data_IF_195058318815
#
_entry.id   IF_195058318815
#
_cell.length_a   1.000
_cell.length_b   1.000
_cell.length_c   1.000
_cell.angle_alpha   90.00
_cell.angle_beta   90.00
_cell.angle_gamma   90.00
#
_symmetry.space_group_name_H-M   'P 1'
#
loop_
_entity.id
_entity.type
_entity.pdbx_description
1 polymer ?
#
# COMPACT_ATOMS: atom_id res chain seq x y z
N UNK A 1 -31.59 -2.52 28.66
CA UNK A 1 -30.97 -2.11 29.67
C UNK A 1 -29.74 -3.08 30.34
N UNK A 2 -29.21 -3.45 29.83
CA UNK A 2 -27.40 -3.94 29.74
C UNK A 2 -26.05 -3.38 29.46
N UNK A 3 -26.26 -2.01 29.22
CA UNK A 3 -24.88 -1.34 28.45
C UNK A 3 -24.90 -0.30 29.26
N UNK A 4 -25.86 0.04 30.29
CA UNK A 4 -25.37 1.03 31.00
C UNK A 4 -24.90 0.28 32.27
N UNK A 5 -24.88 -0.38 32.53
CA UNK A 5 -24.46 -1.70 33.60
C UNK A 5 -22.77 -1.68 33.45
N UNK A 6 -22.46 -2.23 32.23
CA UNK A 6 -21.15 -2.77 32.10
C UNK A 6 -20.14 -1.53 32.11
N UNK A 7 -20.09 -0.49 31.70
CA UNK A 7 -19.60 1.02 31.69
C UNK A 7 -19.37 1.87 33.25
N UNK A 8 -20.43 1.44 34.16
CA UNK A 8 -20.33 1.66 35.67
C UNK A 8 -19.00 0.10 36.30
N UNK A 9 -19.33 -0.99 36.02
CA UNK A 9 -18.01 -1.81 36.40
C UNK A 9 -16.69 -1.24 36.28
N UNK A 10 -16.65 -0.83 34.76
CA UNK A 10 -15.34 -0.44 34.23
C UNK A 10 -15.02 0.54 35.06
N UNK A 11 -15.63 1.96 35.04
CA UNK A 11 -15.39 2.88 36.22
C UNK A 11 -15.17 2.42 37.72
N UNK A 12 -16.02 1.96 37.93
CA UNK A 12 -15.77 1.30 39.56
C UNK A 12 -14.58 0.49 39.44
N UNK A 13 -13.32 -0.17 38.42
CA UNK A 13 -12.43 -1.07 38.73
C UNK A 13 -11.18 -0.14 38.05
N UNK A 14 -11.28 0.86 37.38
CA UNK A 14 -10.51 1.83 37.06
C UNK A 14 -10.10 3.28 37.83
N UNK A 15 -11.19 3.65 38.12
CA UNK A 15 -11.08 5.03 39.11
C UNK A 15 -10.29 4.68 40.52
N UNK A 16 -10.35 3.58 41.75
CA UNK A 16 -9.56 3.46 42.54
C UNK A 16 -8.43 2.71 42.44
N UNK A 17 -7.69 2.08 40.98
CA UNK A 17 -6.86 1.86 40.97
C UNK A 17 -6.02 3.05 40.34
N UNK A 18 -6.45 3.59 38.93
CA UNK A 18 -5.78 5.02 38.78
C UNK A 18 -5.60 5.97 39.67
N UNK A 19 -6.61 6.25 41.39
CA UNK A 19 -6.57 6.93 42.57
C UNK A 19 -5.59 6.26 43.19
N UNK A 20 -5.58 5.10 43.39
CA UNK A 20 -4.43 4.29 43.98
C UNK A 20 -3.00 4.25 43.79
N UNK A 21 -2.82 4.81 41.76
CA UNK A 21 -1.79 4.94 41.65
C UNK A 21 -1.47 6.14 41.74
N UNK A 22 -2.11 6.86 41.54
CA UNK A 22 -2.06 8.68 41.40
C UNK A 22 -1.69 9.34 43.42
N UNK A 23 -2.33 8.21 44.07
CA UNK A 23 -1.95 7.95 45.58
C UNK A 23 -0.48 7.84 46.04
N UNK A 24 0.01 6.31 45.05
CA UNK A 24 1.34 6.02 44.96
C UNK A 24 2.22 6.79 44.23
N UNK A 25 1.81 7.65 43.32
CA UNK A 25 3.15 8.71 42.91
C UNK A 25 2.75 9.81 43.75
N UNK A 26 2.08 10.42 44.46
CA UNK A 26 1.94 11.48 45.26
C UNK A 26 2.22 10.98 46.61
N UNK A 27 1.98 10.37 47.25
CA UNK A 27 2.23 10.21 48.95
C UNK A 27 3.62 10.08 49.49
N UNK A 28 4.49 9.20 48.85
CA UNK A 28 5.58 9.26 49.72
C UNK A 28 6.15 10.46 49.79
N UNK A 29 6.58 11.58 48.47
CA UNK A 29 6.97 12.88 49.05
C UNK A 29 5.79 13.71 49.89
N UNK A 30 4.79 13.91 49.69
CA UNK A 30 3.76 14.77 50.63
C UNK A 30 3.27 14.19 52.28
N UNK A 31 3.85 12.42 52.21
CA UNK A 31 3.93 12.01 53.51
C UNK A 31 5.50 12.73 54.07
N UNK A 32 6.12 11.99 53.66
CA UNK A 32 7.48 12.67 54.33
C UNK A 32 7.78 14.17 54.84
N UNK A 33 7.25 15.10 53.71
CA UNK A 33 6.61 16.67 54.27
C UNK A 33 6.19 17.12 55.13
N UNK A 34 4.96 16.30 54.75
CA UNK A 34 3.92 16.51 56.17
C UNK A 34 4.57 15.57 57.09
N UNK A 35 5.42 14.58 57.74
CA UNK A 35 6.42 14.00 58.42
C UNK A 35 6.78 15.04 58.82
N UNK A 36 7.69 15.36 57.78
CA UNK A 36 8.71 17.12 58.41
C UNK A 36 8.45 17.73 59.15
N UNK A 37 7.20 18.41 58.52
CA UNK A 37 6.63 19.39 59.22
C UNK A 37 5.87 19.03 60.80
N UNK A 38 4.80 18.29 61.06
CA UNK A 38 4.47 17.58 61.91
C UNK A 38 5.70 17.26 63.04
N UNK A 39 6.98 16.73 62.66
CA UNK A 39 8.05 16.73 63.45
C UNK A 39 8.71 18.03 63.81
N UNK A 40 8.74 19.48 63.10
CA UNK A 40 9.42 20.55 63.14
C UNK A 40 8.55 21.19 64.09
N UNK A 41 7.36 21.03 63.98
CA UNK A 41 6.37 21.59 64.27
C UNK A 41 5.99 20.27 66.20
N UNK A 42 6.24 19.82 66.52
CA UNK A 42 6.40 18.98 67.82
C UNK A 42 7.67 19.40 68.18
N UNK A 43 8.91 19.54 68.08
CA UNK A 43 10.35 19.66 68.35
C UNK A 43 9.67 21.65 69.13
N UNK A 44 9.06 21.91 67.86
CA UNK A 44 8.67 23.80 68.22
C UNK A 44 7.94 23.57 69.62
N UNK A 45 6.57 22.64 69.85
CA UNK A 45 5.93 22.82 70.76
C UNK A 45 6.47 22.41 71.79
N UNK A 46 7.64 21.42 71.73
CA UNK A 46 8.28 20.71 73.24
C UNK A 46 8.90 22.04 73.67
N UNK A 47 10.11 22.40 72.41
CA UNK A 47 10.96 23.73 73.12
C UNK A 47 10.25 24.88 73.78
N UNK A 48 8.81 25.45 73.18
CA UNK A 48 7.92 26.79 73.51
C UNK A 48 7.51 25.99 75.20
N UNK A 49 7.04 24.72 75.02
CA UNK A 49 6.26 24.45 76.49
C UNK A 49 7.51 24.16 77.81
N UNK A 50 8.59 24.02 77.11
CA UNK A 50 9.69 23.87 78.34
C UNK A 50 10.49 25.24 78.25
N UNK A 51 10.29 25.90 77.77
CA UNK A 51 10.56 27.36 77.83
C UNK A 51 9.72 28.14 79.00
N UNK A 52 8.15 28.22 78.12
CA UNK A 52 7.04 28.90 79.13
C UNK A 52 7.60 28.17 81.14
N UNK A 53 7.74 26.81 80.98
CA UNK A 53 7.96 26.30 82.23
C UNK A 53 9.08 27.07 83.02
N UNK A 54 10.07 27.46 82.63
CA UNK A 54 11.23 28.21 82.83
C UNK A 54 10.83 29.95 83.12
N UNK A 55 9.44 30.17 82.55
CA UNK A 55 9.52 31.66 83.05
C UNK A 55 8.61 31.88 84.38
N UNK A 56 7.72 30.69 84.20
CA UNK A 56 6.40 30.82 85.58
C UNK A 56 7.66 30.47 87.26
N UNK A 57 8.94 29.91 86.78
CA UNK A 57 9.35 29.98 88.23
C UNK A 57 10.26 30.94 88.91
N UNK A 58 10.05 32.00 87.73
CA UNK A 58 10.66 33.28 88.08
C UNK A 58 10.00 34.55 88.60
N UNK A 59 8.89 34.09 89.07
CA UNK A 59 7.81 35.25 89.74
C UNK A 59 7.09 34.35 90.72
N UNK A 60 8.06 34.51 92.08
CA UNK A 60 7.05 34.66 93.35
C UNK A 60 7.71 35.80 94.20
N UNK A 61 6.77 36.11 94.80
CA UNK A 61 7.32 37.33 95.65
C UNK A 61 7.91 37.06 96.74
N UNK A 62 8.94 38.06 96.84
CA UNK A 62 9.80 37.94 98.24
C UNK A 62 9.21 38.81 99.69
N UNK A 63 8.90 38.43 100.75
CA UNK A 63 9.11 39.05 101.94
C UNK A 63 9.69 38.78 103.05
N UNK A 64 10.73 39.83 103.28
CA UNK A 64 11.76 39.37 104.57
C UNK A 64 13.63 39.26 104.30
N UNK A 65 14.18 40.06 105.00
CA UNK A 65 15.51 40.40 104.70
C UNK A 65 16.68 39.80 105.06
N UNK A 66 17.68 39.83 104.33
CA UNK A 66 19.13 40.28 104.42
C UNK A 66 19.83 38.52 104.43
N UNK A 67 20.35 38.48 103.32
CA UNK A 67 21.79 38.20 102.76
C UNK A 67 21.72 37.44 101.50
N UNK A 68 22.42 37.88 100.62
CA UNK A 68 22.87 37.36 99.16
C UNK A 68 22.61 35.66 98.94
N UNK A 69 22.22 35.92 97.63
CA UNK A 69 21.27 34.34 96.97
C UNK A 69 21.90 34.57 95.49
N UNK A 70 23.31 34.27 95.63
CA UNK A 70 23.34 33.48 94.20
C UNK A 70 22.96 33.30 93.13
N UNK A 71 22.66 33.90 91.75
CA UNK A 71 21.77 33.24 90.72
C UNK A 71 22.34 32.06 90.50
N UNK A 72 21.37 31.05 91.36
CA UNK A 72 22.07 29.28 91.30
C UNK A 72 20.62 29.02 89.61
N UNK A 73 21.04 29.05 88.82
CA UNK A 73 20.63 28.30 87.83
C UNK A 73 20.82 26.82 88.45
N UNK A 74 19.50 26.34 88.92
CA UNK A 74 19.56 25.07 88.76
C UNK A 74 19.67 24.32 88.16
N UNK A 75 20.71 23.14 88.73
CA UNK A 75 20.99 21.90 87.77
C UNK A 75 20.27 20.83 87.53
N UNK A 76 18.88 21.05 88.05
CA UNK A 76 17.58 20.04 87.71
C UNK A 76 17.08 19.83 86.36
N UNK A 77 17.29 20.09 85.60
CA UNK A 77 16.58 20.13 84.25
C UNK A 77 17.63 19.56 83.35
N UNK A 78 18.92 20.39 83.47
CA UNK A 78 20.56 20.11 82.75
C UNK A 78 20.19 18.63 82.37
N UNK A 79 20.05 17.45 83.08
CA UNK A 79 20.12 16.26 82.32
C UNK A 79 19.31 15.40 81.78
N UNK A 80 18.03 16.25 81.71
CA UNK A 80 17.04 15.76 81.30
C UNK A 80 17.01 16.13 79.58
N UNK A 81 18.03 17.70 79.48
CA UNK A 81 18.11 18.33 77.95
C UNK A 81 19.17 17.91 77.16
N UNK A 82 20.11 17.11 78.01
CA UNK A 82 21.36 17.00 77.30
C UNK A 82 21.20 15.54 76.97
N UNK A 83 20.15 14.37 77.66
CA UNK A 83 19.86 13.12 77.21
C UNK A 83 18.75 13.32 75.82
N UNK A 84 18.16 14.59 75.80
CA UNK A 84 17.60 14.71 74.74
C UNK A 84 17.65 15.04 73.87
N UNK A 85 19.14 16.03 73.35
CA UNK A 85 19.92 16.45 73.20
C UNK A 85 20.63 15.18 72.28
N UNK A 86 21.42 14.45 73.36
CA UNK A 86 22.05 13.01 73.10
C UNK A 86 20.89 12.56 71.88
N UNK A 87 20.17 12.36 72.15
CA UNK A 87 18.84 11.23 71.78
C UNK A 87 18.67 12.17 70.26
N UNK A 88 18.49 13.72 70.39
CA UNK A 88 17.91 13.72 69.13
C UNK A 88 19.76 13.87 67.90
N UNK A 89 20.56 13.51 68.46
CA UNK A 89 21.82 13.64 67.34
C UNK A 89 21.80 11.99 66.18
N UNK A 90 21.43 10.67 67.00
CA UNK A 90 21.50 10.12 66.08
C UNK A 90 20.13 10.52 65.18
N UNK A 91 19.01 10.78 65.44
CA UNK A 91 18.08 11.20 64.90
C UNK A 91 18.20 11.96 63.53
N UNK A 92 18.90 13.10 63.83
CA UNK A 92 19.75 13.90 62.90
C UNK A 92 20.62 13.05 61.48
N UNK A 93 21.17 12.53 61.72
CA UNK A 93 22.14 11.56 61.31
C UNK A 93 21.33 10.82 60.59
N UNK A 94 20.63 10.54 60.98
CA UNK A 94 19.10 9.53 60.49
C UNK A 94 18.43 10.04 59.45
N UNK A 95 18.00 11.18 59.57
CA UNK A 95 17.43 12.21 58.77
C UNK A 95 18.11 12.41 57.65
N UNK A 96 19.28 13.08 58.11
CA UNK A 96 20.58 13.31 56.82
C UNK A 96 20.53 12.51 55.94
N UNK A 97 21.05 11.42 56.48
CA UNK A 97 20.60 10.09 55.55
C UNK A 97 19.74 9.83 54.25
N UNK A 98 18.43 10.29 55.13
CA UNK A 98 17.67 9.86 54.08
C UNK A 98 17.12 11.19 53.15
N UNK A 99 17.62 12.44 53.69
CA UNK A 99 17.64 13.15 52.46
C UNK A 99 19.24 12.86 51.51
N UNK A 100 19.90 12.38 51.78
CA UNK A 100 21.09 12.11 50.97
C UNK A 100 20.50 10.97 50.02
N UNK A 101 19.21 9.87 50.35
CA UNK A 101 19.28 9.01 49.57
C UNK A 101 18.11 9.76 48.60
N UNK A 102 17.15 10.62 49.20
CA UNK A 102 16.21 11.67 48.41
C UNK A 102 16.88 12.27 46.95
N UNK A 103 18.66 12.78 47.91
CA UNK A 103 19.00 13.58 46.96
C UNK A 103 19.15 12.43 45.31
N UNK A 104 19.58 11.42 45.75
CA UNK A 104 20.05 10.64 44.60
C UNK A 104 18.74 10.15 43.62
N UNK A 105 17.53 9.82 44.25
CA UNK A 105 16.38 9.46 43.45
C UNK A 105 15.91 10.77 42.72
N UNK A 106 15.94 11.95 43.10
CA UNK A 106 15.80 13.26 42.38
C UNK A 106 16.67 13.29 40.80
N UNK A 107 18.30 12.94 41.62
CA UNK A 107 19.18 13.47 40.48
C UNK A 107 18.75 11.83 39.18
N UNK A 108 18.41 10.76 39.57
CA UNK A 108 17.85 9.43 38.61
C UNK A 108 16.36 9.92 37.86
N UNK A 109 15.59 10.65 38.94
CA UNK A 109 14.34 10.89 38.11
C UNK A 109 14.53 12.24 36.74
N UNK A 110 15.57 13.00 37.70
CA UNK A 110 16.34 14.61 36.83
C UNK A 110 16.83 13.35 34.98
N UNK A 111 17.93 12.57 35.24
CA UNK A 111 18.21 11.89 34.05
C UNK A 111 17.50 11.00 33.19
N UNK A 112 16.07 10.66 33.93
CA UNK A 112 15.05 10.03 33.57
C UNK A 112 14.43 10.62 33.02
N UNK A 113 13.67 11.52 32.86
CA UNK A 113 13.30 13.20 32.49
C UNK A 113 14.15 13.63 31.29
N UNK A 114 14.90 13.76 31.36
CA UNK A 114 15.58 13.90 30.07
C UNK A 114 16.13 13.24 29.05
N UNK A 115 16.29 11.85 29.40
CA UNK A 115 16.15 10.62 28.97
C UNK A 115 14.52 10.71 27.54
N UNK A 116 13.31 10.92 28.38
CA UNK A 116 12.31 11.15 28.29
C UNK A 116 11.57 12.15 27.57
N UNK A 117 12.48 13.45 27.27
CA UNK A 117 12.24 14.59 26.16
C UNK A 117 13.41 14.08 24.83
N UNK A 118 14.33 13.35 25.12
CA UNK A 118 15.12 13.38 24.00
C UNK A 118 13.93 12.13 23.08
N UNK A 119 13.19 10.66 23.44
CA UNK A 119 13.03 10.09 23.37
C UNK A 119 11.53 10.54 22.08
N UNK A 120 10.85 11.73 23.45
CA UNK A 120 9.91 12.54 22.57
C UNK A 120 10.61 13.34 21.51
N UNK A 121 11.21 13.83 21.23
CA UNK A 121 11.78 14.44 20.21
C UNK A 121 11.62 13.65 19.01
N UNK A 122 12.55 12.50 19.21
CA UNK A 122 12.92 11.38 18.44
C UNK A 122 11.50 11.25 17.20
N UNK A 123 10.49 10.50 18.58
CA UNK A 123 9.00 10.33 18.28
C UNK A 123 8.34 11.19 17.18
N UNK A 124 8.39 12.01 17.88
CA UNK A 124 7.56 13.44 16.66
C UNK A 124 8.30 13.63 15.41
N UNK A 125 9.97 13.25 15.20
CA UNK A 125 10.45 13.29 14.38
C UNK A 125 9.86 11.95 13.12
N UNK A 126 10.24 10.74 14.15
CA UNK A 126 9.38 9.05 13.34
C UNK A 126 7.77 9.71 12.83
N UNK A 127 7.36 10.70 13.65
CA UNK A 127 5.71 10.90 13.14
C UNK A 127 5.32 11.69 11.93
N UNK A 128 6.45 12.47 12.05
CA UNK A 128 6.55 13.41 10.72
C UNK A 128 7.24 12.43 9.18
N UNK A 129 7.83 11.90 9.56
CA UNK A 129 8.47 10.76 8.56
C UNK A 129 7.17 10.00 8.39
N UNK A 130 6.60 9.10 8.89
CA UNK A 130 5.37 8.46 9.01
C UNK A 130 4.40 8.83 8.26
N UNK A 131 3.80 10.47 8.42
CA UNK A 131 3.05 11.56 7.83
C UNK A 131 3.31 11.33 6.17
N UNK A 132 4.68 11.86 6.06
CA UNK A 132 5.21 12.33 4.77
C UNK A 132 5.20 10.81 3.75
N UNK A 133 5.45 9.53 4.42
CA UNK A 133 4.84 8.04 3.59
C UNK A 133 3.48 8.14 3.24
N UNK A 134 2.88 8.22 4.25
CA UNK A 134 1.92 8.15 4.09
C UNK A 134 0.74 8.79 2.80
N UNK A 135 1.35 9.91 3.01
CA UNK A 135 1.12 10.90 1.25
C UNK A 135 1.47 10.29 0.64
N UNK A 136 3.11 9.83 0.24
CA UNK A 136 3.38 9.37 -0.70
C UNK A 136 2.91 7.69 -1.11
N UNK A 137 2.42 7.35 -0.45
CA UNK A 137 1.51 6.37 -0.30
C UNK A 137 0.21 6.18 -1.42
N UNK A 138 -0.72 7.09 -0.85
CA UNK A 138 -1.80 7.76 -1.19
C UNK A 138 -1.57 8.39 -2.22
N UNK A 139 -0.61 9.22 -2.83
CA UNK A 139 0.01 10.03 -4.31
C UNK A 139 0.21 8.62 -5.21
N UNK A 140 0.64 7.62 -4.77
CA UNK A 140 0.74 6.41 -5.29
C UNK A 140 -0.36 5.77 -6.14
N UNK A 141 -1.24 5.21 -5.06
CA UNK A 141 -2.60 4.27 -4.96
C UNK A 141 -2.99 5.11 -6.23
N UNK A 142 -3.00 6.51 -5.93
CA UNK A 142 -3.91 7.73 -6.96
C UNK A 142 -3.33 7.69 -8.56
N UNK A 143 -2.10 7.41 -8.59
CA UNK A 143 -1.61 7.53 -9.93
C UNK A 143 -1.98 6.19 -10.24
N UNK A 144 -1.58 4.66 -9.78
CA UNK A 144 -2.01 2.95 -10.37
C UNK A 144 -3.55 3.33 -10.38
N UNK A 145 -4.28 4.28 -9.38
CA UNK A 145 -5.89 4.36 -9.90
C UNK A 145 -5.89 4.88 -11.26
N UNK A 146 -5.88 5.83 -11.63
CA UNK A 146 -5.61 6.70 -13.20
C UNK A 146 -5.33 5.64 -14.25
N UNK A 147 -3.79 5.36 -13.69
CA UNK A 147 -2.96 4.45 -15.27
C UNK A 147 -3.81 3.21 -15.27
N UNK A 148 -4.63 2.52 -14.10
CA UNK A 148 -5.51 1.22 -14.37
C UNK A 148 -6.55 1.98 -15.49
N UNK A 149 -7.40 2.55 -15.03
CA UNK A 149 -8.77 3.36 -15.61
C UNK A 149 -8.22 3.92 -17.45
N UNK A 150 -6.75 4.51 -17.17
CA UNK A 150 -6.51 4.78 -18.89
C UNK A 150 -6.72 3.41 -19.44
N UNK A 151 -5.63 2.52 -18.74
CA UNK A 151 -5.01 0.91 -19.33
C UNK A 151 -6.21 -0.04 -19.75
N UNK A 152 -7.54 0.58 -19.01
CA UNK A 152 -8.89 -0.39 -19.43
C UNK A 152 -9.73 0.18 -20.80
N UNK A 153 -9.60 1.63 -20.20
CA UNK A 153 -10.07 1.87 -21.52
C UNK A 153 -9.37 2.14 -22.58
N UNK A 154 -8.33 1.74 -22.59
CA UNK A 154 -7.08 1.70 -24.14
C UNK A 154 -7.68 -0.25 -24.46
N UNK A 155 -7.58 -1.02 -23.44
CA UNK A 155 -7.95 -2.42 -23.52
C UNK A 155 -9.45 -2.63 -24.47
N UNK A 156 -10.13 -1.56 -23.76
CA UNK A 156 -11.83 -1.62 -24.51
C UNK A 156 -11.43 -1.31 -25.68
N UNK A 157 -10.78 -0.09 -26.41
CA UNK A 157 -10.39 -0.10 -27.53
C UNK A 157 -10.09 -0.88 -28.42
N UNK A 158 -8.85 -1.70 -27.88
CA UNK A 158 -7.95 -2.65 -28.33
C UNK A 158 -9.47 -3.86 -28.81
N UNK A 159 -10.01 -3.54 -28.18
CA UNK A 159 -11.64 -5.30 -27.86
C UNK A 159 -12.02 -4.90 -29.02
N UNK A 160 -12.28 -3.57 -29.05
CA UNK A 160 -13.42 -2.95 -29.75
C UNK A 160 -12.82 -3.19 -31.75
N UNK A 161 -11.72 -2.60 -31.63
CA UNK A 161 -10.89 -2.62 -32.79
C UNK A 161 -10.61 -4.08 -33.61
N UNK A 162 -10.86 -5.15 -32.59
CA UNK A 162 -10.74 -6.61 -33.02
C UNK A 162 -11.90 -6.64 -33.22
N UNK A 163 -13.02 -6.58 -32.69
CA UNK A 163 -14.24 -7.02 -33.31
C UNK A 163 -14.14 -6.29 -35.04
N UNK A 164 -13.78 -5.75 -35.42
CA UNK A 164 -13.91 -4.72 -36.50
C UNK A 164 -12.74 -5.30 -37.70
N UNK A 165 -11.43 -6.10 -37.21
CA UNK A 165 -11.22 -6.96 -37.96
C UNK A 165 -11.55 -8.40 -37.79
N UNK A 166 -12.50 -8.60 -37.00
CA UNK A 166 -13.20 -10.14 -36.97
C UNK A 166 -14.00 -10.09 -38.23
N UNK A 167 -14.92 -9.00 -38.06
CA UNK A 167 -15.80 -8.28 -39.07
C UNK A 167 -15.50 -8.80 -40.40
N UNK A 168 -14.27 -7.81 -40.85
CA UNK A 168 -13.52 -7.57 -42.19
C UNK A 168 -12.75 -9.59 -42.55
N UNK A 169 -12.48 -10.05 -41.78
CA UNK A 169 -11.88 -11.05 -42.40
C UNK A 169 -13.17 -12.22 -42.20
N UNK A 170 -14.60 -12.38 -42.11
CA UNK A 170 -15.49 -12.46 -42.37
C UNK A 170 -16.18 -12.28 -43.66
N UNK A 171 -15.78 -11.22 -44.17
CA UNK A 171 -16.03 -11.04 -45.06
C UNK A 171 -15.22 -10.95 -46.34
N UNK A 172 -13.93 -11.14 -46.02
CA UNK A 172 -13.29 -11.54 -46.86
C UNK A 172 -13.26 -13.13 -47.16
N UNK A 173 -13.48 -13.82 -46.02
CA UNK A 173 -13.68 -15.51 -46.20
C UNK A 173 -15.15 -15.12 -47.45
N UNK A 174 -15.93 -14.92 -47.06
CA UNK A 174 -17.29 -14.48 -47.96
C UNK A 174 -17.14 -13.93 -48.70
N UNK A 175 -16.16 -13.21 -49.77
CA UNK A 175 -15.49 -12.53 -50.89
C UNK A 175 -14.94 -14.03 -51.83
N UNK A 176 -14.31 -14.96 -50.65
CA UNK A 176 -13.07 -15.79 -51.58
C UNK A 176 -14.36 -17.04 -52.23
N UNK A 177 -15.30 -17.04 -50.98
CA UNK A 177 -16.03 -18.29 -51.72
C UNK A 177 -17.05 -17.81 -52.64
N UNK A 178 -17.03 -16.80 -52.73
CA UNK A 178 -17.86 -16.49 -54.05
C UNK A 178 -16.98 -16.61 -54.92
N UNK A 179 -15.61 -15.93 -54.98
CA UNK A 179 -15.05 -16.11 -56.29
C UNK A 179 -14.57 -18.05 -56.64
N UNK A 180 -14.55 -18.49 -55.46
CA UNK A 180 -14.50 -20.27 -55.87
C UNK A 180 -15.43 -20.72 -56.56
N UNK A 181 -16.80 -19.92 -56.26
CA UNK A 181 -18.27 -20.55 -57.21
C UNK A 181 -18.04 -19.64 -58.83
N UNK A 182 -17.63 -18.22 -59.02
CA UNK A 182 -17.23 -17.96 -60.31
C UNK A 182 -16.17 -18.46 -60.80
N UNK A 183 -15.24 -19.03 -60.73
CA UNK A 183 -14.20 -20.23 -60.82
C UNK A 183 -14.65 -21.29 -61.03
N UNK A 184 -15.42 -21.96 -60.25
CA UNK A 184 -16.12 -23.70 -60.84
C UNK A 184 -16.83 -22.88 -61.83
N UNK A 185 -17.57 -22.17 -62.44
CA UNK A 185 -18.65 -22.38 -63.42
C UNK A 185 -17.41 -21.57 -64.58
N UNK A 186 -16.58 -20.82 -64.54
CA UNK A 186 -15.38 -20.66 -65.65
C UNK A 186 -14.94 -21.93 -65.67
N UNK A 187 -14.57 -23.23 -64.68
CA UNK A 187 -14.56 -24.40 -65.51
C UNK A 187 -15.21 -25.31 -66.12
N UNK A 188 -16.71 -25.50 -65.76
CA UNK A 188 -17.81 -25.82 -66.68
C UNK A 188 -17.51 -25.10 -68.10
N UNK A 189 -17.70 -24.01 -68.14
CA UNK A 189 -18.04 -23.43 -69.08
C UNK A 189 -16.40 -23.52 -70.27
N UNK A 190 -15.28 -23.69 -69.66
CA UNK A 190 -14.26 -23.82 -70.46
C UNK A 190 -14.49 -25.47 -71.07
N UNK A 191 -14.55 -26.19 -69.88
CA UNK A 191 -14.63 -28.24 -70.45
C UNK A 191 -15.41 -27.88 -71.53
N UNK A 192 -16.87 -27.30 -71.71
CA UNK A 192 -18.04 -27.09 -72.75
C UNK A 192 -17.51 -26.73 -74.11
N UNK A 193 -16.68 -25.49 -74.09
CA UNK A 193 -15.72 -24.98 -75.60
C UNK A 193 -14.55 -26.15 -75.56
N UNK A 194 -14.05 -26.95 -74.46
CA UNK A 194 -12.80 -27.88 -75.07
C UNK A 194 -14.23 -29.03 -75.79
N UNK A 195 -15.42 -29.34 -75.37
CA UNK A 195 -16.03 -30.05 -75.82
C UNK A 195 -16.58 -29.87 -77.15
N UNK A 196 -16.65 -28.39 -77.57
CA UNK A 196 -17.40 -28.47 -78.84
C UNK A 196 -16.01 -28.00 -79.85
N UNK A 197 -14.77 -26.92 -79.08
CA UNK A 197 -13.86 -27.55 -80.21
C UNK A 197 -13.27 -29.05 -80.82
N UNK A 198 -13.33 -29.99 -80.00
CA UNK A 198 -12.99 -31.26 -79.97
C UNK A 198 -13.98 -31.78 -81.59
N UNK A 199 -15.24 -31.24 -81.31
CA UNK A 199 -16.61 -31.92 -81.94
C UNK A 199 -16.27 -30.94 -83.66
N UNK A 200 -15.81 -29.85 -83.30
CA UNK A 200 -15.46 -28.92 -84.69
C UNK A 200 -14.25 -29.82 -85.43
N UNK A 201 -13.19 -30.27 -84.81
CA UNK A 201 -12.37 -30.87 -85.10
C UNK A 201 -12.88 -32.07 -85.80
N UNK A 202 -13.45 -33.16 -85.09
CA UNK A 202 -14.01 -34.43 -85.85
C UNK A 202 -14.68 -34.00 -87.44
N UNK A 203 -15.79 -33.12 -87.44
CA UNK A 203 -16.01 -32.19 -88.53
C UNK A 203 -15.59 -32.38 -89.63
N UNK A 204 -14.17 -31.17 -89.36
CA UNK A 204 -12.88 -31.42 -90.08
C UNK A 204 -12.59 -32.29 -90.75
N UNK A 205 -12.14 -33.15 -89.82
CA UNK A 205 -11.41 -34.26 -90.34
C UNK A 205 -12.72 -35.34 -91.31
N UNK A 206 -14.06 -35.31 -90.97
CA UNK A 206 -14.86 -35.86 -92.06
C UNK A 206 -15.06 -35.10 -92.96
N UNK A 207 -14.99 -33.47 -93.20
CA UNK A 207 -15.08 -32.65 -94.13
C UNK A 207 -13.88 -33.05 -95.44
N UNK A 208 -12.62 -33.20 -94.75
CA UNK A 208 -11.58 -33.63 -95.10
C UNK A 208 -11.53 -34.95 -95.93
N UNK A 209 -11.94 -36.05 -95.41
CA UNK A 209 -12.24 -37.50 -95.83
C UNK A 209 -13.44 -37.42 -97.15
N UNK A 210 -14.26 -36.40 -96.83
CA UNK A 210 -15.10 -36.50 -98.07
C UNK A 210 -14.26 -35.64 -99.09
N UNK A 211 -13.86 -34.32 -98.72
CA UNK A 211 -13.46 -34.16 -100.03
C UNK A 211 -12.53 -34.66 -100.78
N UNK A 212 -11.65 -35.66 -100.24
CA UNK A 212 -10.45 -36.56 -100.76
C UNK A 212 -11.35 -37.21 -101.38
N UNK A 213 -12.65 -38.08 -101.30
CA UNK A 213 -13.03 -38.86 -101.65
C UNK A 213 -13.92 -38.43 -103.24
N UNK A 214 -13.84 -37.24 -102.76
CA UNK A 214 -15.19 -36.50 -104.04
C UNK A 214 -13.58 -35.86 -104.82
N UNK A 215 -12.28 -35.49 -104.89
CA UNK A 215 -11.36 -35.41 -105.44
C UNK A 215 -10.70 -36.67 -106.05
N UNK A 216 -10.72 -37.77 -105.93
CA UNK A 216 -10.15 -39.29 -106.49
C UNK A 216 -12.06 -39.42 -107.48
N UNK A 217 -13.32 -38.95 -106.85
CA UNK A 217 -14.17 -39.24 -108.23
C UNK A 217 -14.18 -38.36 -109.24
N UNK A 218 -13.64 -37.32 -109.10
CA UNK A 218 -13.79 -36.54 -109.83
C UNK A 218 -12.14 -36.36 -110.90
N UNK A 219 -11.05 -37.46 -110.15
CA UNK A 219 -10.07 -38.13 -111.34
C UNK A 219 -10.55 -38.94 -112.13
N UNK A 220 -11.55 -39.52 -111.60
CA UNK A 220 -12.12 -40.72 -112.38
C UNK A 220 -13.18 -40.60 -112.73
N UNK A 221 -13.49 -39.80 -113.23
CA UNK A 221 -14.37 -38.90 -114.53
C UNK A 221 -14.32 -38.27 -115.35
N UNK A 222 -11.94 -37.97 -115.33
CA UNK A 222 -11.50 -37.84 -116.64
C UNK A 222 -11.44 -36.38 -116.87
N UNK A 223 -11.96 -36.00 -118.10
CA UNK A 223 -11.90 -34.53 -118.33
C UNK A 223 -13.08 -33.92 -117.98
N UNK A 224 -14.25 -35.01 -117.62
CA UNK A 224 -16.27 -34.00 -117.24
C UNK A 224 -15.93 -33.81 -115.93
N UNK A 225 -15.02 -34.26 -115.22
CA UNK A 225 -14.37 -34.14 -113.27
C UNK A 225 -13.66 -32.79 -112.98
N UNK A 226 -12.91 -32.20 -114.38
CA UNK A 226 -11.73 -31.35 -113.55
C UNK A 226 -12.94 -29.57 -112.80
N UNK A 227 -13.83 -29.54 -113.19
CA UNK A 227 -14.55 -29.23 -112.47
C UNK A 227 -14.72 -29.02 -110.81
N UNK A 228 -15.26 -30.68 -111.20
CA UNK A 228 -15.24 -31.03 -109.29
C UNK A 228 -13.94 -31.14 -108.38
N UNK A 229 -12.88 -31.37 -109.09
CA UNK A 229 -12.04 -31.55 -108.59
C UNK A 229 -11.16 -30.20 -108.21
N UNK A 230 -11.53 -29.16 -108.56
CA UNK A 230 -10.93 -28.28 -107.97
C UNK A 230 -11.63 -27.55 -107.18
N UNK A 231 -13.13 -27.76 -107.08
CA UNK A 231 -13.73 -27.59 -105.57
C UNK A 231 -13.27 -28.44 -104.60
N UNK A 232 -13.44 -29.84 -105.01
CA UNK A 232 -12.77 -30.73 -103.86
C UNK A 232 -11.36 -30.62 -103.11
N UNK A 233 -10.55 -30.11 -103.69
CA UNK A 233 -9.30 -29.51 -103.37
C UNK A 233 -9.38 -28.47 -102.49
N UNK A 234 -10.27 -26.93 -102.99
CA UNK A 234 -10.36 -25.85 -102.33
C UNK A 234 -10.75 -26.29 -100.94
N UNK A 235 -12.09 -27.39 -100.86
CA UNK A 235 -12.56 -27.84 -99.58
C UNK A 235 -11.48 -28.62 -98.74
N UNK A 236 -10.96 -29.59 -99.23
CA UNK A 236 -10.03 -30.61 -98.45
C UNK A 236 -8.51 -29.10 -98.00
N UNK A 237 -8.47 -28.45 -98.53
CA UNK A 237 -7.19 -27.44 -98.42
C UNK A 237 -8.55 -26.02 -97.34
N UNK A 238 -9.16 -26.05 -97.08
CA UNK A 238 -10.44 -25.61 -96.42
C UNK A 238 -11.06 -26.05 -94.83
N UNK A 239 -10.72 -27.46 -95.45
CA UNK A 239 -11.00 -28.63 -93.99
C UNK A 239 -9.66 -28.70 -92.95
N UNK A 240 -8.41 -28.60 -94.01
CA UNK A 240 -7.19 -28.55 -93.04
C UNK A 240 -6.79 -27.18 -92.43
N UNK A 241 -7.22 -26.19 -92.93
CA UNK A 241 -7.22 -24.73 -92.20
C UNK A 241 -8.03 -24.44 -91.13
N UNK A 242 -9.95 -25.35 -90.85
CA UNK A 242 -10.11 -25.50 -90.12
C UNK A 242 -9.71 -26.48 -88.65
N UNK A 243 -9.31 -27.25 -89.00
CA UNK A 243 -8.47 -28.01 -88.50
C UNK A 243 -7.09 -27.78 -87.66
N UNK A 244 -6.68 -26.67 -88.54
CA UNK A 244 -5.30 -26.16 -87.62
C UNK A 244 -5.62 -25.08 -86.63
N UNK A 245 -6.80 -24.34 -87.20
CA UNK A 245 -7.40 -23.09 -86.12
C UNK A 245 -8.03 -23.75 -84.90
N UNK A 246 -8.53 -24.89 -84.77
CA UNK A 246 -9.46 -25.84 -83.93
C UNK A 246 -8.40 -26.14 -83.19
N UNK A 247 -6.82 -26.84 -83.90
CA UNK A 247 -6.34 -26.88 -82.67
C UNK A 247 -5.33 -25.71 -81.77
N UNK A 248 -5.36 -24.79 -82.59
CA UNK A 248 -4.77 -24.27 -81.76
C UNK A 248 -5.37 -23.42 -80.95
N UNK A 249 -7.20 -23.68 -80.66
CA UNK A 249 -7.89 -22.85 -80.11
C UNK A 249 -8.03 -24.21 -78.93
N UNK A 250 -7.66 -25.43 -79.47
CA UNK A 250 -7.36 -26.56 -78.02
C UNK A 250 -6.62 -26.52 -77.22
N UNK A 251 -5.56 -25.40 -77.81
CA UNK A 251 -4.35 -25.39 -77.04
C UNK A 251 -4.63 -24.12 -75.80
N UNK A 252 -4.95 -22.85 -76.57
CA UNK A 252 -5.76 -21.74 -75.88
C UNK A 252 -7.20 -22.44 -74.70
N UNK A 253 -7.24 -23.60 -74.77
CA UNK A 253 -8.45 -23.51 -73.68
C UNK A 253 -7.89 -24.61 -72.73
N UNK A 254 -6.60 -25.43 -73.33
CA UNK A 254 -5.72 -26.10 -72.33
C UNK A 254 -5.15 -25.07 -71.27
N UNK A 255 -4.55 -23.92 -71.81
CA UNK A 255 -4.02 -23.30 -70.98
C UNK A 255 -4.96 -22.62 -70.17
N UNK A 256 -6.24 -22.01 -70.62
CA UNK A 256 -7.35 -21.58 -69.75
C UNK A 256 -7.66 -22.36 -68.61
N UNK A 257 -7.53 -24.01 -68.87
CA UNK A 257 -8.29 -24.71 -68.13
C UNK A 257 -7.11 -24.83 -66.93
N UNK A 258 -5.69 -25.08 -67.17
CA UNK A 258 -4.71 -25.47 -66.35
C UNK A 258 -4.57 -23.57 -65.26
N UNK A 259 -4.64 -22.58 -66.23
CA UNK A 259 -5.02 -21.33 -65.10
C UNK A 259 -6.05 -21.49 -64.21
N UNK A 260 -7.47 -22.01 -64.50
CA UNK A 260 -8.47 -21.80 -63.53
C UNK A 260 -8.09 -22.80 -62.26
N UNK A 261 -7.42 -23.96 -62.56
CA UNK A 261 -6.88 -25.21 -61.56
C UNK A 261 -5.92 -24.66 -60.66
N UNK A 262 -5.32 -23.97 -61.08
CA UNK A 262 -4.19 -23.10 -60.21
C UNK A 262 -4.66 -21.70 -59.36
N UNK A 263 -5.49 -20.94 -60.15
CA UNK A 263 -6.30 -20.40 -59.29
C UNK A 263 -7.09 -20.62 -58.30
N UNK A 264 -7.97 -22.32 -58.52
CA UNK A 264 -8.32 -22.91 -57.83
C UNK A 264 -7.84 -23.05 -56.20
N UNK A 265 -6.98 -23.94 -56.66
CA UNK A 265 -5.42 -24.17 -55.69
C UNK A 265 -5.08 -22.61 -54.57
N UNK A 266 -4.69 -21.96 -55.78
CA UNK A 266 -4.69 -20.36 -54.33
C UNK A 266 -5.66 -20.02 -53.32
N UNK A 267 -6.69 -20.25 -54.43
CA UNK A 267 -7.98 -19.41 -53.38
C UNK A 267 -8.57 -19.97 -52.22
N UNK A 268 -7.98 -21.80 -52.51
CA UNK A 268 -8.09 -22.82 -51.03
C UNK A 268 -6.88 -21.95 -50.33
N UNK A 269 -6.01 -22.02 -50.89
CA UNK A 269 -4.79 -21.48 -49.71
C UNK A 269 -5.31 -20.41 -48.90
N UNK A 270 -5.79 -19.28 -50.05
CA UNK A 270 -6.37 -17.97 -49.38
C UNK A 270 -7.73 -18.38 -48.03
N UNK A 271 -8.52 -18.96 -48.67
CA UNK A 271 -9.42 -19.35 -47.25
C UNK A 271 -8.87 -20.40 -46.25
N UNK A 272 -7.58 -20.89 -46.06
CA UNK A 272 -7.32 -21.53 -44.86
C UNK A 272 -6.55 -20.61 -44.27
N UNK A 273 -5.83 -19.58 -45.07
CA UNK A 273 -5.08 -18.11 -44.61
C UNK A 273 -5.92 -17.43 -43.73
N UNK A 274 -7.80 -17.27 -44.37
CA UNK A 274 -8.28 -16.35 -43.68
C UNK A 274 -9.05 -17.16 -42.59
N UNK A 275 -9.24 -18.32 -42.12
CA UNK A 275 -9.51 -19.24 -41.46
C UNK A 275 -8.40 -19.03 -40.14
N UNK A 276 -7.20 -18.90 -40.46
CA UNK A 276 -6.26 -19.20 -39.37
C UNK A 276 -6.11 -17.56 -38.48
N UNK A 277 -6.27 -16.43 -39.57
CA UNK A 277 -6.84 -15.17 -39.38
C UNK A 277 -7.47 -15.34 -38.23
N UNK A 278 -9.08 -15.04 -38.37
CA UNK A 278 -10.09 -15.78 -37.56
C UNK A 278 -9.45 -16.18 -36.20
N UNK A 279 -8.91 -17.62 -36.54
CA UNK A 279 -8.52 -18.25 -35.06
C UNK A 279 -8.00 -17.24 -34.05
N UNK A 280 -6.33 -16.99 -34.75
CA UNK A 280 -5.50 -15.57 -34.06
C UNK A 280 -6.11 -14.36 -33.46
N UNK A 281 -7.43 -13.89 -33.95
CA UNK A 281 -7.86 -12.32 -33.34
C UNK A 281 -8.86 -13.29 -32.13
N UNK A 282 -9.42 -14.54 -32.38
CA UNK A 282 -9.99 -14.98 -31.41
C UNK A 282 -9.20 -15.55 -29.96
N UNK A 283 -8.01 -15.80 -30.52
CA UNK A 283 -7.15 -15.90 -29.36
C UNK A 283 -6.53 -14.44 -28.70
N UNK A 284 -6.42 -13.80 -29.29
CA UNK A 284 -6.15 -12.13 -28.71
C UNK A 284 -7.61 -11.52 -28.37
N UNK A 285 -8.27 -11.78 -28.68
CA UNK A 285 -9.69 -11.05 -27.66
C UNK A 285 -10.17 -11.83 -26.62
N UNK A 286 -9.20 -13.07 -26.33
CA UNK A 286 -9.64 -13.65 -25.01
C UNK A 286 -8.65 -13.30 -23.94
N UNK A 287 -7.34 -12.93 -24.87
CA UNK A 287 -5.95 -12.11 -24.04
C UNK A 287 -6.90 -10.56 -23.23
N UNK A 288 -7.45 -10.08 -24.47
CA UNK A 288 -7.63 -8.89 -23.97
C UNK A 288 -8.73 -8.88 -23.14
N UNK A 289 -9.85 -10.02 -22.90
CA UNK A 289 -10.59 -10.06 -21.50
C UNK A 289 -9.85 -10.18 -20.40
N UNK A 290 -8.73 -11.13 -20.36
CA UNK A 290 -7.79 -11.75 -18.97
C UNK A 290 -7.18 -10.33 -18.93
N UNK A 291 -6.80 -9.17 -20.00
CA UNK A 291 -6.01 -8.49 -19.43
C UNK A 291 -7.09 -7.64 -18.21
N UNK A 292 -8.21 -6.97 -18.82
CA UNK A 292 -9.33 -6.49 -18.47
C UNK A 292 -9.69 -7.04 -17.25
N UNK A 293 -10.08 -7.80 -16.98
CA UNK A 293 -10.25 -8.42 -15.45
C UNK A 293 -8.95 -8.43 -14.23
N UNK A 294 -7.74 -8.48 -15.03
CA UNK A 294 -6.60 -8.19 -14.26
C UNK A 294 -6.58 -6.64 -13.92
N UNK A 295 -6.98 -5.83 -14.70
CA UNK A 295 -6.90 -4.47 -14.07
C UNK A 295 -8.00 -4.22 -13.16
N UNK A 296 -9.15 -5.00 -13.53
CA UNK A 296 -10.15 -4.96 -12.61
C UNK A 296 -9.57 -4.91 -11.10
N UNK A 297 -8.98 -6.05 -10.67
CA UNK A 297 -8.40 -7.23 -9.28
C UNK A 297 -7.48 -5.84 -9.23
N UNK A 298 -6.30 -5.03 -10.38
CA UNK A 298 -5.74 -4.04 -9.70
C UNK A 298 -6.64 -2.84 -9.01
N UNK A 299 -7.58 -2.25 -9.44
CA UNK A 299 -8.47 -1.39 -8.79
C UNK A 299 -9.03 -1.90 -7.84
N UNK A 300 -9.29 -3.14 -7.00
CA UNK A 300 -10.10 -3.37 -6.07
C UNK A 300 -8.68 -3.33 -5.18
N UNK A 301 -7.78 -3.58 -5.17
CA UNK A 301 -6.34 -4.13 -4.46
C UNK A 301 -6.34 -2.43 -3.92
N UNK A 302 -6.59 -1.27 -5.22
CA UNK A 302 -5.74 -0.08 -4.69
C UNK A 302 -7.44 0.22 -3.77
N UNK A 303 -8.62 0.21 -4.05
CA UNK A 303 -9.41 0.71 -3.14
C UNK A 303 -8.91 -0.08 -1.17
N UNK A 304 -8.44 -1.10 -1.31
CA UNK A 304 -8.04 -1.86 -0.25
C UNK A 304 -6.71 -0.74 0.34
N UNK A 305 -5.88 -0.86 -0.54
CA UNK A 305 -4.62 0.35 -0.45
C UNK A 305 -5.01 1.57 0.42
N UNK A 306 -6.19 2.31 -0.50
CA UNK A 306 -6.97 3.65 0.27
C UNK A 306 -7.69 3.17 1.59
N UNK A 307 -8.21 2.27 1.74
CA UNK A 307 -8.69 2.34 2.76
C UNK A 307 -7.42 1.83 4.16
N UNK A 308 -6.46 1.18 3.71
CA UNK A 308 -5.39 1.29 4.94
C UNK A 308 -4.47 2.38 4.70
N UNK A 309 -4.44 2.95 3.86
CA UNK A 309 -3.93 4.44 3.86
C UNK A 309 -4.63 5.45 5.07
N UNK A 310 -5.81 5.04 4.74
CA UNK A 310 -7.03 6.35 5.76
C UNK A 310 -6.58 5.46 7.12
N UNK A 311 -6.64 4.58 7.15
CA UNK A 311 -6.31 4.02 9.03
C UNK A 311 -4.98 4.20 9.33
N UNK A 312 -4.14 4.00 8.38
CA UNK A 312 -2.70 4.58 8.65
C UNK A 312 -2.90 6.26 9.19
N UNK A 313 -3.26 7.22 8.20
CA UNK A 313 -3.51 8.72 8.96
C UNK A 313 -4.28 8.74 9.96
N UNK A 314 -5.17 8.11 10.26
CA UNK A 314 -5.94 8.31 11.69
C UNK A 314 -4.99 7.67 12.78
N UNK A 315 -4.66 6.60 12.86
CA UNK A 315 -3.71 6.23 13.93
C UNK A 315 -2.03 6.96 13.73
N UNK A 316 -1.92 8.19 12.89
CA UNK A 316 -0.66 8.41 13.12
C UNK A 316 -1.09 9.50 13.52
N UNK A 317 -2.25 10.28 13.38
CA UNK A 317 -2.76 11.39 13.80
C UNK A 317 -2.53 11.05 15.63
N UNK A 318 -3.40 10.15 16.29
CA UNK A 318 -3.83 9.43 17.57
C UNK A 318 -2.37 9.05 17.75
N UNK A 319 -1.36 8.58 17.52
CA UNK A 319 -0.16 8.28 18.29
C UNK A 319 0.68 9.97 17.98
N UNK A 320 0.80 11.16 17.16
CA UNK A 320 0.92 11.91 17.29
C UNK A 320 0.27 13.08 18.50
N UNK A 321 -1.13 13.04 18.86
CA UNK A 321 -1.92 13.49 19.81
C UNK A 321 -0.58 12.80 21.22
N UNK A 322 -0.76 11.97 21.20
CA UNK A 322 -0.33 11.07 22.79
C UNK A 322 0.99 11.12 22.90
N UNK A 323 2.04 11.74 22.08
CA UNK A 323 3.60 12.55 22.16
C UNK A 323 3.19 13.74 22.27
N UNK A 324 2.48 14.60 21.77
CA UNK A 324 1.87 15.81 22.57
C UNK A 324 1.83 15.49 23.94
N UNK A 325 0.11 14.82 24.39
CA UNK A 325 0.72 14.28 25.80
C UNK A 325 1.91 13.85 26.85
N UNK A 326 2.34 13.17 26.11
CA UNK A 326 3.56 12.65 26.82
C UNK A 326 4.96 14.19 27.09
N UNK A 327 4.86 14.51 26.05
CA UNK A 327 5.90 16.08 26.23
C UNK A 327 5.25 16.80 27.35
N UNK A 328 3.79 16.79 27.36
CA UNK A 328 3.69 18.33 28.76
C UNK A 328 3.34 17.34 29.63
N UNK A 329 3.77 16.27 30.06
CA UNK A 329 3.99 15.26 31.28
C UNK A 329 5.23 15.58 31.38
N UNK A 330 6.32 15.37 30.32
CA UNK A 330 7.71 14.88 30.90
C UNK A 330 7.82 16.88 30.89
N UNK A 331 7.28 17.81 30.54
CA UNK A 331 7.77 19.29 31.11
C UNK A 331 7.34 19.71 32.65
N UNK A 332 6.30 18.70 32.95
CA UNK A 332 5.15 19.03 34.56
C UNK A 332 5.99 18.31 35.01
N UNK A 333 6.88 17.18 34.94
CA UNK A 333 7.50 16.19 35.63
C UNK A 333 8.96 16.91 36.08
N UNK A 334 9.40 17.08 34.65
CA UNK A 334 10.74 18.41 35.25
C UNK A 334 10.62 19.31 36.34
N UNK A 335 9.80 20.21 36.41
CA UNK A 335 9.16 21.49 37.21
C UNK A 335 8.98 20.71 38.21
N UNK A 336 8.40 19.65 38.79
CA UNK A 336 8.41 18.98 39.89
C UNK A 336 9.70 18.35 40.51
N UNK A 337 10.58 17.98 39.60
CA UNK A 337 12.09 17.56 40.32
C UNK A 337 13.00 18.48 39.87
N UNK A 338 12.84 19.20 39.53
CA UNK A 338 13.65 21.06 40.33
C UNK A 338 12.83 21.45 41.61
N UNK A 339 12.00 21.32 41.41
CA UNK A 339 11.20 22.11 43.13
C UNK A 339 12.22 20.99 44.34
N UNK A 340 11.34 19.68 44.21
CA UNK A 340 12.01 18.45 44.89
C UNK A 340 13.69 18.83 45.01
N UNK A 341 14.27 18.72 44.27
CA UNK A 341 16.06 19.25 44.23
C UNK A 341 16.02 20.55 45.02
N UNK A 342 15.30 21.73 45.03
CA UNK A 342 15.67 22.92 45.96
C UNK A 342 15.07 22.89 46.67
N UNK A 343 14.07 22.41 47.61
CA UNK A 343 13.68 21.37 48.71
C UNK A 343 14.69 20.91 49.62
N UNK A 344 15.03 19.82 48.97
CA UNK A 344 16.18 18.80 49.54
C UNK A 344 17.23 19.86 49.85
N UNK A 345 17.55 20.62 48.83
CA UNK A 345 18.61 21.44 49.53
C UNK A 345 18.27 22.45 50.59
N UNK A 346 17.41 23.03 50.55
CA UNK A 346 16.83 23.51 51.74
C UNK A 346 16.60 23.00 52.94
N UNK A 347 16.15 21.41 53.15
CA UNK A 347 16.01 20.61 54.14
C UNK A 347 17.57 20.65 54.45
N UNK A 348 18.73 20.28 53.51
CA UNK A 348 20.15 20.04 54.11
C UNK A 348 20.79 21.06 54.88
N UNK A 349 20.32 22.09 54.56
CA UNK A 349 21.14 23.33 55.38
C UNK A 349 20.10 23.30 56.46
N UNK A 350 19.13 23.07 56.89
CA UNK A 350 18.72 23.20 57.91
C UNK A 350 18.96 22.00 59.03
N UNK A 351 19.11 20.59 58.59
CA UNK A 351 19.84 19.64 58.87
C UNK A 351 21.26 20.09 59.51
N UNK A 352 21.59 20.66 59.00
CA UNK A 352 23.65 20.66 58.93
C UNK A 352 23.64 22.21 60.41
N UNK A 353 22.69 22.89 60.04
CA UNK A 353 22.60 23.84 61.10
C UNK A 353 21.81 23.61 61.64
N UNK A 354 20.69 22.35 62.51
CA UNK A 354 20.52 22.38 63.64
C UNK A 354 21.15 21.10 64.32
N UNK A 355 22.16 20.47 63.44
CA UNK A 355 22.88 19.60 63.79
C UNK A 355 24.85 20.63 64.46
N UNK A 356 24.45 21.42 64.09
CA UNK A 356 25.39 22.41 64.64
C UNK A 356 25.04 23.19 65.85
N UNK A 357 24.06 23.36 65.79
CA UNK A 357 23.72 23.86 66.97
C UNK A 357 23.32 22.90 68.24
N UNK A 358 23.13 21.95 67.66
CA UNK A 358 22.60 20.64 68.79
C UNK A 358 23.96 20.16 69.44
N UNK A 359 25.10 20.45 68.41
CA UNK A 359 26.62 19.48 68.69
C UNK A 359 26.96 21.06 70.20
N UNK A 360 26.98 22.01 69.95
CA UNK A 360 27.17 23.20 70.49
C UNK A 360 26.90 23.39 71.86
N UNK A 361 25.27 23.21 71.89
CA UNK A 361 24.64 22.90 73.22
C UNK A 361 24.92 21.66 73.74
N UNK A 362 25.44 20.56 73.38
CA UNK A 362 26.27 18.87 74.15
C UNK A 362 27.20 19.95 74.59
N UNK A 363 28.08 20.61 73.82
CA UNK A 363 29.89 20.48 74.08
C UNK A 363 29.61 22.14 75.07
N UNK A 364 29.28 22.90 75.10
CA UNK A 364 29.38 24.37 76.08
C UNK A 364 28.44 24.14 77.76
N UNK A 365 28.07 22.67 77.89
CA UNK A 365 27.64 22.74 79.49
C UNK A 365 28.43 21.72 79.92
#
# INVERSE_FOLDING_TARGET
MSKTLNGLWILLLIIPNVLLLISLLTQPINILVIASILTSIILLLIFRTQMKGIEKQIVAPIEGPNNSVEVELTSSNQPKTMKLMEALLPSLENFQSKLSELAVYAERSEMGALKQAENVENNTKTMLEISSGIEQIAKSAQIVASTSQETNETSSQGYESLEVVTAQMNAIDKSVSNLSQVISDLSQYSKEIGNIVGTITDISNQTNLLALNAAIEAARAGEHGKGFAVVADEVRKLSEEVKDSSNEISKIVSSIQDTIDQSVSHMNEGQNTVMNGITVVSDVKEKFSLIQGKITAVSDQINEVSAAVQQLSAGSEEIANNVEVTKQFQESGVAVIQKLNSLIKEMTKDVEQFNLVTKEMVEHH
#
